data_IF_652544644033
#
_entry.id   IF_652544644033
#
_cell.length_a   1.000
_cell.length_b   1.000
_cell.length_c   1.000
_cell.angle_alpha   90.00
_cell.angle_beta   90.00
_cell.angle_gamma   90.00
#
_symmetry.space_group_name_H-M   'P 1'
#
loop_
_entity.id
_entity.type
_entity.pdbx_description
1 polymer ?
#
# COMPACT_ATOMS: atom_id res chain seq x y z
N UNK A 1 -21.51 18.66 51.82
CA UNK A 1 -23.00 19.00 51.92
C UNK A 1 -22.68 20.56 52.02
N UNK A 2 -23.47 21.01 51.11
CA UNK A 2 -23.51 23.19 51.25
C UNK A 2 -24.98 22.72 51.41
N UNK A 3 -25.08 23.28 52.85
CA UNK A 3 -26.02 23.80 53.51
C UNK A 3 -26.37 25.06 52.39
N UNK A 4 -27.63 24.91 52.06
CA UNK A 4 -28.11 25.80 51.33
C UNK A 4 -28.39 27.53 51.81
N UNK A 5 -28.00 28.47 51.25
CA UNK A 5 -27.65 29.87 52.20
C UNK A 5 -29.07 30.47 52.37
N UNK A 6 -30.34 29.51 51.55
CA UNK A 6 -31.47 30.38 51.72
C UNK A 6 -31.92 30.05 53.17
N UNK A 7 -31.59 28.66 53.89
CA UNK A 7 -32.31 28.36 55.44
C UNK A 7 -31.13 29.48 56.24
N UNK A 8 -30.18 29.77 55.72
CA UNK A 8 -29.41 30.88 56.80
C UNK A 8 -29.91 31.87 56.95
N UNK A 9 -30.82 32.51 55.59
CA UNK A 9 -31.04 33.36 55.67
C UNK A 9 -32.71 33.77 56.04
N UNK A 10 -33.42 32.27 55.47
CA UNK A 10 -34.99 32.21 56.31
C UNK A 10 -34.88 31.94 57.99
N UNK A 11 -33.96 31.58 58.39
CA UNK A 11 -33.51 30.79 60.25
C UNK A 11 -33.19 32.89 60.61
N UNK A 12 -32.40 33.60 59.63
CA UNK A 12 -31.66 34.92 60.30
C UNK A 12 -33.38 35.57 60.23
N UNK A 13 -34.20 35.93 58.90
CA UNK A 13 -34.91 36.28 58.86
C UNK A 13 -36.29 36.18 60.14
N UNK A 14 -36.48 35.02 60.58
CA UNK A 14 -37.13 34.50 61.57
C UNK A 14 -36.72 34.70 62.94
N UNK A 15 -35.61 34.55 63.23
CA UNK A 15 -35.28 35.01 64.34
C UNK A 15 -35.34 36.57 64.77
N UNK A 16 -34.68 36.98 63.77
CA UNK A 16 -34.78 38.82 64.21
C UNK A 16 -36.43 38.91 63.99
N UNK A 17 -37.53 38.68 63.50
CA UNK A 17 -38.97 38.72 63.53
C UNK A 17 -39.58 38.62 64.85
N UNK A 18 -39.02 37.26 65.65
CA UNK A 18 -39.02 36.70 66.97
C UNK A 18 -38.89 37.76 68.09
N UNK A 19 -37.47 38.07 67.49
CA UNK A 19 -36.97 39.57 68.44
C UNK A 19 -37.52 40.58 68.75
N UNK A 20 -37.84 41.12 67.73
CA UNK A 20 -39.06 42.43 67.17
C UNK A 20 -40.24 41.80 68.16
N UNK A 21 -40.54 41.12 67.67
CA UNK A 21 -42.16 40.72 67.95
C UNK A 21 -41.99 40.89 69.94
N UNK A 22 -40.76 40.08 70.75
CA UNK A 22 -40.54 39.96 72.14
C UNK A 22 -40.83 41.51 72.48
N UNK A 23 -39.47 42.10 71.58
CA UNK A 23 -39.36 43.41 72.26
C UNK A 23 -40.51 44.30 72.42
N UNK A 24 -41.20 44.13 71.36
CA UNK A 24 -42.32 44.90 71.51
C UNK A 24 -43.53 44.78 72.20
N UNK A 25 -43.21 43.09 72.60
CA UNK A 25 -44.66 42.78 73.87
C UNK A 25 -43.73 42.95 75.07
N UNK A 26 -42.81 42.75 74.72
CA UNK A 26 -42.12 43.38 76.03
C UNK A 26 -42.14 44.59 76.77
N UNK A 27 -42.43 45.64 75.64
CA UNK A 27 -42.15 47.36 76.15
C UNK A 27 -43.46 47.83 75.98
N UNK A 28 -44.63 47.26 76.02
CA UNK A 28 -45.80 47.55 75.94
C UNK A 28 -46.70 46.53 77.45
N UNK A 29 -45.79 45.96 78.23
CA UNK A 29 -46.07 45.59 79.71
C UNK A 29 -44.88 46.04 80.80
N UNK A 30 -44.17 46.94 80.08
CA UNK A 30 -43.26 47.89 81.16
C UNK A 30 -43.77 49.54 80.74
N UNK A 31 -44.55 49.58 80.20
CA UNK A 31 -44.90 51.50 80.29
C UNK A 31 -43.68 52.07 79.77
N UNK A 32 -42.31 51.69 79.09
CA UNK A 32 -41.56 52.08 78.79
C UNK A 32 -41.81 53.54 77.45
N UNK A 33 -41.53 54.95 78.05
CA UNK A 33 -41.69 55.89 77.09
C UNK A 33 -40.80 55.40 75.45
N UNK A 34 -42.13 55.72 74.31
CA UNK A 34 -41.37 55.29 73.14
C UNK A 34 -40.75 56.10 71.82
N UNK A 35 -40.28 57.13 72.16
CA UNK A 35 -39.39 57.55 71.81
C UNK A 35 -38.41 56.97 70.85
N UNK A 36 -37.72 55.99 71.49
CA UNK A 36 -36.67 55.10 70.79
C UNK A 36 -37.11 54.40 69.57
N UNK A 37 -38.47 54.44 69.03
CA UNK A 37 -38.86 53.91 67.64
C UNK A 37 -38.86 54.77 66.37
N UNK A 38 -38.70 56.36 66.91
CA UNK A 38 -38.50 57.07 65.98
C UNK A 38 -37.09 56.99 65.13
N UNK A 39 -36.34 56.53 65.86
CA UNK A 39 -34.89 56.19 65.25
C UNK A 39 -34.78 54.91 64.69
N UNK A 40 -35.71 53.92 65.06
CA UNK A 40 -35.99 52.50 65.14
C UNK A 40 -36.52 51.89 63.87
N UNK A 41 -37.57 53.31 63.26
CA UNK A 41 -37.93 53.05 61.63
C UNK A 41 -36.73 53.50 61.19
N UNK A 42 -35.88 54.18 61.12
CA UNK A 42 -34.27 54.87 60.28
C UNK A 42 -33.41 53.55 59.82
N UNK A 43 -33.47 52.68 60.66
CA UNK A 43 -32.14 51.67 61.33
C UNK A 43 -33.33 50.82 60.33
N UNK A 44 -34.14 50.08 60.34
CA UNK A 44 -35.25 49.38 59.43
C UNK A 44 -35.09 49.54 58.08
N UNK A 45 -35.47 50.76 57.70
CA UNK A 45 -35.08 51.38 56.31
C UNK A 45 -33.52 50.75 55.62
N UNK A 46 -32.45 51.69 56.56
CA UNK A 46 -31.10 51.01 56.06
C UNK A 46 -31.13 49.45 56.01
N UNK A 47 -31.83 48.60 56.99
CA UNK A 47 -31.33 47.28 57.00
C UNK A 47 -32.00 46.76 55.96
N UNK A 48 -33.12 46.82 55.42
CA UNK A 48 -33.90 46.50 54.04
C UNK A 48 -33.36 46.78 52.86
N UNK A 49 -32.64 48.63 52.68
CA UNK A 49 -32.46 48.60 51.56
C UNK A 49 -30.92 47.99 51.46
N UNK A 50 -30.11 47.57 52.42
CA UNK A 50 -28.43 46.77 52.38
C UNK A 50 -29.35 45.77 51.86
N UNK A 51 -30.31 44.51 52.36
CA UNK A 51 -30.46 43.36 51.88
C UNK A 51 -31.30 43.18 50.64
N UNK A 52 -31.82 44.63 50.04
CA UNK A 52 -32.26 44.83 48.32
C UNK A 52 -30.81 44.73 47.90
N UNK A 53 -29.68 45.45 48.03
CA UNK A 53 -28.49 45.44 47.29
C UNK A 53 -27.81 44.31 47.26
N UNK A 54 -28.00 44.05 48.39
CA UNK A 54 -27.17 42.34 48.15
C UNK A 54 -28.03 41.06 47.77
N UNK A 55 -29.26 41.17 47.57
CA UNK A 55 -30.00 40.64 46.92
C UNK A 55 -29.57 40.77 45.18
N UNK A 56 -29.69 42.25 44.80
CA UNK A 56 -29.75 42.52 43.31
C UNK A 56 -28.06 42.19 42.76
N UNK A 57 -27.30 42.43 44.15
CA UNK A 57 -25.77 42.20 43.98
C UNK A 57 -25.28 40.49 43.18
N UNK A 58 -26.53 39.63 44.48
CA UNK A 58 -26.24 38.39 43.92
C UNK A 58 -26.96 37.96 42.75
N UNK A 59 -28.12 38.15 42.38
CA UNK A 59 -28.88 37.97 41.27
C UNK A 59 -27.62 38.52 39.93
N UNK A 60 -27.16 39.04 39.85
CA UNK A 60 -26.33 40.40 39.06
C UNK A 60 -24.67 39.00 38.71
N UNK A 61 -24.06 38.74 39.95
CA UNK A 61 -23.33 37.35 40.10
C UNK A 61 -23.26 36.35 39.61
N UNK A 62 -24.68 35.77 40.07
CA UNK A 62 -24.86 34.71 39.34
C UNK A 62 -25.42 34.52 37.81
N UNK A 63 -26.33 35.59 37.49
CA UNK A 63 -26.15 35.85 35.50
C UNK A 63 -24.47 35.69 35.04
N UNK A 64 -24.23 36.74 35.69
CA UNK A 64 -22.83 36.67 35.18
C UNK A 64 -22.15 35.31 35.00
N UNK A 65 -22.15 34.33 35.80
CA UNK A 65 -21.91 33.30 35.99
C UNK A 65 -22.34 32.27 35.27
N UNK A 66 -23.71 32.66 35.25
CA UNK A 66 -24.09 31.81 34.15
C UNK A 66 -23.95 31.71 32.70
N UNK A 67 -23.86 32.69 32.37
CA UNK A 67 -23.51 33.59 31.08
C UNK A 67 -22.05 33.64 31.20
N UNK A 68 -21.10 33.75 32.00
CA UNK A 68 -19.59 32.69 31.13
C UNK A 68 -19.83 31.17 31.26
N UNK A 69 -20.70 30.43 32.07
CA UNK A 69 -20.67 29.11 31.84
C UNK A 69 -21.37 28.93 30.31
N UNK A 70 -22.16 29.52 30.22
CA UNK A 70 -22.61 28.88 28.91
C UNK A 70 -21.96 29.30 27.13
N UNK A 71 -21.61 30.18 27.10
CA UNK A 71 -20.31 30.71 26.62
C UNK A 71 -19.31 30.09 25.95
N UNK A 72 -18.85 29.53 27.70
CA UNK A 72 -17.25 28.00 27.66
C UNK A 72 -18.02 26.98 27.06
N UNK A 73 -19.45 26.25 27.34
CA UNK A 73 -20.09 25.41 26.46
C UNK A 73 -20.21 25.67 25.29
N UNK A 74 -20.76 26.42 24.78
CA UNK A 74 -20.69 26.73 23.22
C UNK A 74 -19.20 26.48 22.48
N UNK A 75 -18.52 27.37 22.99
CA UNK A 75 -17.39 27.53 22.66
C UNK A 75 -16.44 25.78 22.46
N UNK A 76 -16.65 25.02 23.31
CA UNK A 76 -16.17 23.94 23.93
C UNK A 76 -17.03 22.60 22.84
N UNK A 77 -18.63 23.38 22.03
CA UNK A 77 -19.17 22.87 21.06
C UNK A 77 -18.74 22.90 19.77
N UNK A 78 -18.67 24.05 19.54
CA UNK A 78 -17.77 24.82 18.39
C UNK A 78 -16.72 23.98 18.66
N UNK A 79 -15.61 23.75 18.98
CA UNK A 79 -13.97 23.27 18.79
C UNK A 79 -14.54 21.59 18.51
N UNK A 80 -15.46 20.99 19.58
CA UNK A 80 -15.46 19.26 19.29
C UNK A 80 -16.29 19.25 17.83
N UNK A 81 -17.39 20.72 17.46
CA UNK A 81 -17.48 20.13 16.14
C UNK A 81 -16.04 20.44 14.89
N UNK A 82 -15.67 20.84 15.23
CA UNK A 82 -14.45 21.56 14.27
C UNK A 82 -13.11 20.29 14.19
N UNK A 83 -13.32 19.64 15.22
CA UNK A 83 -12.30 18.59 15.38
C UNK A 83 -12.95 17.16 14.67
N UNK A 84 -14.32 17.30 14.71
CA UNK A 84 -15.16 16.06 14.06
C UNK A 84 -14.99 16.76 12.39
N UNK A 85 -15.21 17.48 11.85
CA UNK A 85 -14.85 17.76 10.68
C UNK A 85 -13.68 18.05 10.22
N UNK A 86 -12.87 18.01 11.00
CA UNK A 86 -11.18 17.82 10.44
C UNK A 86 -11.02 15.86 10.68
N UNK A 87 -11.37 15.55 11.49
CA UNK A 87 -11.58 14.21 11.13
C UNK A 87 -11.95 13.32 10.30
N UNK A 88 -13.06 13.84 9.84
CA UNK A 88 -14.08 13.79 8.71
C UNK A 88 -13.16 13.87 7.44
N UNK A 89 -12.96 15.05 6.91
CA UNK A 89 -11.78 15.42 5.72
C UNK A 89 -10.62 14.79 5.88
N UNK A 90 -10.20 14.40 7.02
CA UNK A 90 -8.95 13.37 6.92
C UNK A 90 -9.25 12.01 6.61
N UNK A 91 -10.10 11.39 7.04
CA UNK A 91 -10.84 10.13 6.72
C UNK A 91 -11.11 10.14 5.26
N UNK A 92 -11.88 11.22 4.21
CA UNK A 92 -11.72 11.14 3.15
C UNK A 92 -10.86 11.02 2.36
N UNK A 93 -9.89 12.30 2.64
CA UNK A 93 -8.46 12.33 2.13
C UNK A 93 -7.74 10.78 2.04
N UNK A 94 -7.59 10.47 3.19
CA UNK A 94 -7.07 9.06 3.41
C UNK A 94 -7.75 8.10 2.26
N UNK A 95 -9.06 7.90 2.50
CA UNK A 95 -9.70 6.91 1.28
C UNK A 95 -9.24 7.25 -0.31
N UNK A 96 -9.24 8.74 -0.95
CA UNK A 96 -8.68 9.11 -1.80
C UNK A 96 -7.52 8.70 -2.24
N UNK A 97 -6.63 8.97 -1.33
CA UNK A 97 -5.31 8.27 -1.97
C UNK A 97 -5.28 6.94 -1.94
N UNK A 98 -5.52 6.01 -0.88
CA UNK A 98 -6.02 4.14 -1.38
C UNK A 98 -6.29 3.70 -2.53
N UNK A 99 -7.93 4.55 -2.84
CA UNK A 99 -7.84 4.41 -4.20
C UNK A 99 -7.17 4.71 -4.98
N UNK A 100 -6.73 5.91 -4.99
CA UNK A 100 -5.68 6.26 -6.05
C UNK A 100 -4.76 5.33 -6.37
N UNK A 101 -3.95 4.61 -5.19
CA UNK A 101 -3.14 3.56 -5.41
C UNK A 101 -3.15 2.27 -5.68
N UNK A 102 -4.69 1.48 -5.38
CA UNK A 102 -5.34 0.65 -5.89
C UNK A 102 -5.09 0.82 -7.38
N UNK A 103 -6.14 1.47 -8.49
CA UNK A 103 -6.21 1.95 -9.30
C UNK A 103 -4.55 2.21 -10.34
N UNK A 104 -3.93 2.58 -9.85
CA UNK A 104 -2.51 2.72 -9.99
C UNK A 104 -1.59 1.09 -10.06
N UNK A 105 -2.13 0.39 -9.23
CA UNK A 105 -1.29 -0.88 -8.88
C UNK A 105 -2.30 -1.67 -10.30
N UNK A 106 -3.85 -1.33 -10.11
CA UNK A 106 -4.63 -2.46 -11.34
C UNK A 106 -3.77 -1.78 -12.83
N UNK A 107 -3.51 -0.54 -12.94
CA UNK A 107 -3.13 -0.34 -14.24
C UNK A 107 -1.72 -1.56 -14.32
N UNK A 108 -1.06 -0.93 -13.62
CA UNK A 108 0.80 -1.68 -13.61
C UNK A 108 0.50 -3.39 -14.00
N UNK A 109 -0.77 -3.94 -12.85
CA UNK A 109 -1.10 -5.08 -13.38
C UNK A 109 -1.79 -5.42 -15.17
N UNK A 110 -2.22 -5.01 -15.43
CA UNK A 110 -2.69 -4.70 -16.60
C UNK A 110 -1.92 -4.53 -17.34
N UNK A 111 -0.96 -3.76 -17.54
CA UNK A 111 0.15 -3.63 -18.37
C UNK A 111 1.21 -4.52 -18.35
N UNK A 112 1.44 -5.25 -16.91
CA UNK A 112 2.64 -6.20 -17.19
C UNK A 112 1.72 -7.91 -17.63
N UNK A 113 0.52 -7.81 -17.87
CA UNK A 113 -0.41 -8.59 -18.24
C UNK A 113 -0.47 -8.98 -19.49
N UNK A 114 -0.48 -7.29 -20.32
CA UNK A 114 -0.68 -7.47 -21.79
C UNK A 114 1.33 -7.46 -22.17
N UNK A 115 1.74 -7.16 -21.30
CA UNK A 115 3.66 -7.34 -21.86
C UNK A 115 3.94 -9.09 -21.38
N UNK A 116 2.98 -9.73 -21.05
CA UNK A 116 3.18 -11.37 -20.94
C UNK A 116 2.65 -11.82 -22.48
N UNK A 117 1.36 -11.43 -22.23
CA UNK A 117 0.59 -12.08 -23.77
C UNK A 117 1.35 -11.54 -24.96
N UNK A 118 2.12 -10.14 -25.19
CA UNK A 118 2.80 -10.02 -26.28
C UNK A 118 4.19 -10.74 -26.31
N UNK A 119 4.52 -10.87 -25.32
CA UNK A 119 6.28 -11.69 -24.94
C UNK A 119 5.92 -13.29 -25.30
N UNK A 120 4.52 -14.01 -25.15
CA UNK A 120 3.95 -15.02 -25.37
C UNK A 120 3.41 -15.49 -27.33
N UNK A 121 3.55 -14.39 -27.66
CA UNK A 121 3.64 -14.22 -29.66
C UNK A 121 4.82 -14.54 -29.57
N UNK A 122 5.89 -15.09 -28.79
CA UNK A 122 7.60 -15.50 -29.03
C UNK A 122 6.43 -17.26 -28.86
N UNK A 123 6.81 -18.12 -29.87
CA UNK A 123 6.69 -18.96 -29.72
C UNK A 123 7.60 -20.43 -30.02
N UNK A 124 8.26 -21.38 -28.85
CA UNK A 124 8.70 -22.23 -29.74
C UNK A 124 8.09 -23.45 -30.50
N UNK A 125 8.71 -23.92 -31.36
CA UNK A 125 7.79 -24.91 -32.33
C UNK A 125 8.59 -26.20 -32.91
N UNK A 126 8.27 -27.26 -32.96
CA UNK A 126 9.21 -28.43 -33.67
C UNK A 126 10.06 -28.76 -32.72
N UNK A 127 9.97 -28.70 -31.57
CA UNK A 127 10.41 -29.62 -30.67
C UNK A 127 10.62 -31.17 -31.23
N UNK A 128 11.76 -31.49 -32.83
CA UNK A 128 11.96 -32.77 -32.52
C UNK A 128 13.81 -32.95 -32.12
N UNK A 129 13.41 -33.87 -31.30
CA UNK A 129 14.43 -34.40 -31.17
C UNK A 129 14.78 -35.50 -32.69
N UNK A 130 15.02 -34.78 -33.68
CA UNK A 130 15.65 -36.04 -34.79
C UNK A 130 16.29 -36.31 -34.22
N UNK A 131 16.49 -37.35 -33.24
CA UNK A 131 17.39 -38.67 -33.44
C UNK A 131 16.35 -39.54 -34.12
N UNK A 132 16.21 -39.14 -35.71
CA UNK A 132 15.88 -40.60 -36.40
C UNK A 132 17.16 -41.64 -36.93
N UNK A 133 16.12 -42.22 -35.72
CA UNK A 133 17.24 -43.70 -36.06
C UNK A 133 16.40 -44.55 -37.29
N UNK A 134 17.64 -43.79 -38.51
CA UNK A 134 17.46 -44.60 -39.57
C UNK A 134 19.01 -45.23 -39.28
N UNK A 135 18.40 -46.52 -38.73
CA UNK A 135 19.31 -47.57 -38.43
C UNK A 135 19.11 -48.06 -39.60
N UNK A 136 20.43 -47.38 -41.05
CA UNK A 136 20.80 -47.77 -41.81
C UNK A 136 22.16 -49.25 -41.22
N UNK A 137 21.64 -50.02 -41.00
CA UNK A 137 22.20 -51.61 -40.94
C UNK A 137 23.68 -51.76 -41.14
N UNK A 138 24.39 -50.78 -41.06
CA UNK A 138 25.90 -50.71 -41.57
C UNK A 138 27.07 -49.82 -40.71
N UNK A 139 26.18 -48.79 -40.39
CA UNK A 139 27.14 -47.55 -39.71
C UNK A 139 26.90 -47.78 -38.13
N UNK A 140 28.13 -47.11 -37.49
CA UNK A 140 28.26 -47.62 -35.75
C UNK A 140 26.92 -46.08 -35.72
N UNK A 141 26.05 -46.31 -35.07
CA UNK A 141 25.10 -45.30 -34.31
C UNK A 141 25.99 -44.00 -34.39
N UNK A 142 24.98 -42.67 -34.69
CA UNK A 142 26.03 -41.51 -34.73
C UNK A 142 25.80 -41.12 -33.09
N UNK A 143 26.92 -41.22 -32.51
CA UNK A 143 26.98 -40.97 -30.90
C UNK A 143 26.40 -39.68 -30.34
N UNK A 144 25.30 -38.88 -31.04
CA UNK A 144 24.75 -37.83 -30.41
C UNK A 144 23.23 -37.33 -30.94
N UNK A 145 22.46 -37.25 -30.09
CA UNK A 145 21.49 -36.62 -30.79
C UNK A 145 21.26 -35.10 -31.05
N UNK A 146 20.76 -35.11 -32.25
CA UNK A 146 20.32 -33.69 -32.26
C UNK A 146 19.06 -33.06 -31.89
N UNK A 147 19.00 -31.86 -31.35
CA UNK A 147 17.70 -31.48 -30.77
C UNK A 147 17.62 -30.28 -31.63
N UNK A 148 16.82 -30.34 -32.57
CA UNK A 148 16.61 -28.86 -33.21
C UNK A 148 15.04 -28.08 -32.79
N UNK A 149 14.92 -27.11 -32.91
CA UNK A 149 14.10 -26.04 -32.32
C UNK A 149 13.89 -24.57 -33.27
N UNK A 150 11.98 -24.80 -33.14
CA UNK A 150 12.08 -23.45 -34.46
C UNK A 150 11.76 -22.21 -33.53
N UNK A 151 12.21 -21.63 -33.58
CA UNK A 151 11.64 -20.26 -32.89
C UNK A 151 11.13 -19.54 -33.96
N UNK A 152 9.70 -18.87 -33.40
CA UNK A 152 8.85 -17.72 -34.36
C UNK A 152 8.07 -16.95 -33.36
N UNK A 153 8.52 -15.58 -34.32
CA UNK A 153 8.69 -14.33 -33.75
C UNK A 153 7.00 -13.97 -34.16
N UNK A 154 6.08 -13.82 -33.83
CA UNK A 154 4.78 -13.30 -33.77
C UNK A 154 4.50 -12.17 -33.37
N UNK A 155 5.48 -11.39 -32.97
CA UNK A 155 5.35 -9.69 -32.18
C UNK A 155 5.76 -8.92 -33.46
N UNK A 156 5.37 -7.70 -33.55
CA UNK A 156 5.53 -6.86 -34.30
C UNK A 156 7.18 -6.22 -34.48
N UNK A 157 7.57 -6.36 -33.18
CA UNK A 157 8.78 -5.75 -32.95
C UNK A 157 9.84 -7.04 -33.00
N UNK A 158 10.90 -6.54 -33.65
CA UNK A 158 12.03 -7.63 -33.74
C UNK A 158 12.76 -8.01 -32.30
N UNK A 159 13.28 -9.32 -32.11
CA UNK A 159 13.63 -10.03 -30.37
C UNK A 159 15.46 -9.49 -30.95
N UNK A 160 16.44 -9.87 -30.01
CA UNK A 160 17.76 -10.11 -30.36
C UNK A 160 18.28 -10.72 -28.99
N UNK A 161 19.51 -11.20 -28.87
CA UNK A 161 20.40 -11.94 -27.64
C UNK A 161 20.18 -13.30 -27.59
N UNK A 162 19.13 -14.11 -28.31
CA UNK A 162 18.75 -15.20 -28.16
C UNK A 162 19.78 -15.92 -27.34
N UNK A 163 19.26 -16.72 -25.55
CA UNK A 163 20.65 -17.95 -25.49
C UNK A 163 19.31 -19.14 -25.38
N UNK A 164 19.46 -20.14 -26.24
CA UNK A 164 18.74 -21.56 -25.74
C UNK A 164 19.80 -21.85 -24.86
N UNK A 165 18.65 -22.30 -23.65
CA UNK A 165 19.50 -23.35 -22.73
C UNK A 165 18.66 -24.06 -22.82
N UNK A 166 19.92 -25.25 -22.64
CA UNK A 166 19.55 -26.85 -22.61
C UNK A 166 19.87 -28.11 -21.68
N UNK A 167 18.65 -27.75 -20.91
CA UNK A 167 18.88 -28.81 -19.59
C UNK A 167 18.85 -30.16 -19.67
N UNK A 168 19.10 -31.56 -19.36
CA UNK A 168 18.77 -32.81 -19.60
C UNK A 168 17.82 -32.47 -18.74
N UNK A 169 16.53 -33.72 -18.92
CA UNK A 169 15.54 -33.80 -17.91
C UNK A 169 15.70 -34.84 -17.03
N UNK A 170 15.77 -34.47 -16.01
CA UNK A 170 15.64 -35.27 -14.66
C UNK A 170 15.07 -36.57 -15.44
N UNK A 171 16.33 -37.71 -15.03
CA UNK A 171 15.97 -39.61 -15.17
C UNK A 171 14.76 -39.61 -13.90
N UNK A 172 13.79 -40.26 -14.69
CA UNK A 172 12.37 -40.90 -14.26
C UNK A 172 12.79 -41.43 -13.13
N UNK A 173 13.72 -41.76 -12.42
CA UNK A 173 14.01 -42.47 -11.15
C UNK A 173 14.44 -41.80 -10.43
N UNK A 174 14.33 -40.23 -10.30
CA UNK A 174 14.40 -39.33 -9.05
C UNK A 174 16.07 -39.10 -8.62
N UNK A 175 16.56 -39.46 -9.96
CA UNK A 175 18.61 -39.09 -9.06
C UNK A 175 17.84 -37.74 -9.87
N UNK A 176 19.08 -36.87 -9.25
CA UNK A 176 19.05 -35.11 -9.22
C UNK A 176 19.84 -35.10 -10.87
N UNK A 177 19.46 -34.41 -11.46
CA UNK A 177 19.70 -34.18 -12.95
C UNK A 177 21.50 -33.67 -12.63
N UNK A 178 22.49 -34.45 -13.05
CA UNK A 178 23.86 -33.72 -13.15
C UNK A 178 23.76 -33.02 -14.52
N UNK A 179 24.11 -31.48 -14.03
CA UNK A 179 23.73 -30.79 -14.91
C UNK A 179 24.93 -30.59 -15.89
N UNK A 180 26.14 -30.94 -15.33
CA UNK A 180 27.19 -31.41 -16.38
C UNK A 180 27.04 -32.35 -17.67
N UNK A 181 25.89 -33.18 -17.48
CA UNK A 181 25.60 -33.98 -18.60
C UNK A 181 25.10 -33.12 -20.21
N UNK A 182 24.65 -32.00 -19.71
CA UNK A 182 24.34 -31.40 -21.44
C UNK A 182 25.73 -30.45 -21.88
N UNK A 183 26.65 -31.12 -22.35
CA UNK A 183 27.45 -30.14 -23.00
C UNK A 183 27.25 -29.83 -24.23
N UNK A 184 26.61 -28.20 -24.29
CA UNK A 184 26.12 -28.00 -25.68
C UNK A 184 27.47 -27.89 -26.41
N UNK A 185 27.43 -28.48 -27.34
CA UNK A 185 28.44 -29.01 -28.39
C UNK A 185 28.93 -27.24 -29.47
N UNK A 186 27.38 -27.02 -29.50
CA UNK A 186 27.50 -26.01 -30.86
C UNK A 186 25.96 -25.56 -30.60
N UNK A 187 25.85 -24.53 -31.30
CA UNK A 187 24.28 -24.46 -31.53
C UNK A 187 24.52 -22.71 -33.00
N UNK A 188 23.57 -23.81 -34.19
CA UNK A 188 23.72 -23.01 -35.05
C UNK A 188 22.25 -22.49 -35.38
N UNK A 189 21.95 -20.84 -35.83
CA UNK A 189 21.09 -20.51 -35.91
C UNK A 189 20.93 -19.96 -37.61
N UNK A 190 19.90 -19.92 -38.47
CA UNK A 190 19.48 -19.24 -39.61
C UNK A 190 18.41 -19.27 -39.45
N UNK A 191 17.76 -17.49 -40.88
CA UNK A 191 16.50 -17.55 -41.07
C UNK A 191 15.89 -18.34 -42.31
N UNK A 192 17.01 -18.88 -43.32
CA UNK A 192 16.41 -19.24 -43.99
C UNK A 192 17.62 -20.24 -44.91
N UNK A 193 18.58 -20.51 -44.12
CA UNK A 193 19.29 -21.57 -44.26
C UNK A 193 19.93 -22.47 -43.28
N UNK A 194 19.25 -24.01 -42.86
CA UNK A 194 19.66 -24.58 -41.51
C UNK A 194 21.31 -25.55 -41.60
N UNK A 195 21.67 -24.76 -42.36
CA UNK A 195 22.86 -25.35 -42.78
C UNK A 195 24.28 -24.29 -42.27
N UNK A 196 23.78 -22.98 -42.03
CA UNK A 196 24.86 -21.82 -41.93
C UNK A 196 25.20 -21.81 -40.63
N UNK A 197 26.74 -21.18 -40.14
CA UNK A 197 27.41 -21.51 -39.13
C UNK A 197 26.85 -19.69 -38.41
N UNK A 198 25.56 -19.58 -38.20
CA UNK A 198 25.78 -18.30 -37.41
C UNK A 198 25.68 -18.75 -35.29
N UNK A 199 26.18 -17.72 -34.82
CA UNK A 199 25.98 -17.49 -33.23
C UNK A 199 24.69 -17.15 -33.33
N UNK A 200 23.80 -17.96 -32.17
CA UNK A 200 22.19 -17.69 -32.05
C UNK A 200 22.28 -16.25 -31.21
N UNK A 201 23.48 -15.75 -30.75
CA UNK A 201 23.33 -14.40 -29.51
C UNK A 201 23.31 -13.50 -30.25
N UNK A 202 24.18 -13.34 -31.55
CA UNK A 202 24.22 -12.69 -32.69
C UNK A 202 23.34 -12.64 -33.54
N UNK A 203 21.67 -13.25 -33.52
CA UNK A 203 20.71 -13.29 -34.61
C UNK A 203 19.80 -12.85 -34.07
N UNK A 204 19.00 -11.66 -34.87
CA UNK A 204 17.58 -11.05 -34.67
C UNK A 204 16.54 -11.85 -35.79
N UNK A 205 15.31 -11.92 -34.72
CA UNK A 205 14.27 -12.13 -35.65
C UNK A 205 13.08 -11.06 -35.60
N UNK A 206 13.32 -10.87 -36.90
CA UNK A 206 11.77 -10.38 -37.44
C UNK A 206 10.69 -10.28 -37.02
N UNK A 207 9.57 -9.46 -37.54
CA UNK A 207 7.86 -9.44 -37.29
C UNK A 207 7.71 -11.01 -37.84
N UNK A 208 7.08 -11.71 -37.11
CA UNK A 208 6.51 -13.13 -38.37
C UNK A 208 7.78 -14.06 -39.05
N UNK A 209 8.96 -14.00 -38.38
CA UNK A 209 10.19 -14.90 -38.70
C UNK A 209 9.82 -15.53 -38.09
N UNK A 210 11.02 -16.35 -38.48
CA UNK A 210 11.55 -17.98 -37.92
C UNK A 210 12.54 -17.90 -38.02
N UNK A 211 13.35 -18.51 -36.64
CA UNK A 211 14.44 -19.14 -36.56
C UNK A 211 14.88 -20.39 -36.40
N UNK A 212 15.64 -21.59 -37.07
CA UNK A 212 15.81 -22.75 -36.56
C UNK A 212 17.52 -23.03 -35.96
N UNK A 213 16.98 -23.23 -34.60
CA UNK A 213 17.93 -23.62 -33.67
C UNK A 213 18.51 -25.23 -33.60
N UNK A 214 19.93 -25.30 -33.98
CA UNK A 214 20.18 -26.45 -34.22
C UNK A 214 20.87 -27.06 -33.21
N UNK A 215 21.12 -27.82 -31.88
CA UNK A 215 22.30 -28.00 -30.72
C UNK A 215 22.25 -29.18 -30.94
N UNK A 216 23.51 -29.94 -30.90
CA UNK A 216 24.15 -31.27 -31.22
C UNK A 216 24.08 -31.63 -29.26
N UNK A 217 23.25 -32.85 -28.76
CA UNK A 217 23.59 -33.11 -27.77
C UNK A 217 24.72 -34.24 -27.50
N UNK A 218 25.15 -34.68 -26.22
CA UNK A 218 25.50 -35.82 -25.88
C UNK A 218 24.64 -36.88 -26.22
N UNK A 219 25.09 -38.26 -26.36
CA UNK A 219 24.84 -39.35 -26.83
C UNK A 219 23.56 -40.11 -25.72
N UNK A 220 23.94 -39.62 -24.48
CA UNK A 220 23.80 -40.13 -23.73
C UNK A 220 22.44 -39.72 -22.79
N UNK A 221 21.74 -37.97 -23.46
CA UNK A 221 20.84 -37.35 -23.11
C UNK A 221 19.62 -37.65 -23.58
N UNK A 222 19.12 -38.48 -23.16
CA UNK A 222 17.87 -39.33 -23.24
C UNK A 222 16.63 -38.29 -23.18
N UNK A 223 16.32 -37.28 -22.63
CA UNK A 223 15.23 -36.26 -22.11
C UNK A 223 15.88 -34.74 -22.34
N UNK A 224 15.66 -33.75 -22.97
CA UNK A 224 16.25 -32.23 -22.70
C UNK A 224 15.21 -31.61 -22.68
N UNK A 225 15.03 -30.39 -21.84
CA UNK A 225 14.19 -29.74 -21.84
C UNK A 225 15.00 -28.13 -22.19
N UNK A 226 14.15 -27.83 -23.19
CA UNK A 226 14.78 -26.14 -23.81
C UNK A 226 13.59 -25.15 -23.25
N UNK A 227 14.52 -24.11 -22.75
CA UNK A 227 14.48 -23.05 -22.42
C UNK A 227 15.09 -22.11 -23.08
N UNK A 228 13.89 -20.96 -23.31
CA UNK A 228 14.52 -19.88 -24.80
C UNK A 228 14.81 -18.67 -23.73
N UNK A 229 16.01 -18.00 -23.35
CA UNK A 229 16.26 -16.65 -23.62
C UNK A 229 16.24 -15.76 -24.12
N UNK A 230 15.56 -14.53 -24.42
CA UNK A 230 15.63 -13.31 -25.30
C UNK A 230 15.01 -11.73 -25.30
N UNK A 231 15.75 -11.18 -25.54
CA UNK A 231 15.88 -9.61 -25.38
C UNK A 231 14.91 -9.16 -26.39
N UNK A 232 13.87 -8.03 -26.23
CA UNK A 232 13.19 -7.23 -27.09
C UNK A 232 13.41 -6.09 -27.42
N UNK A 233 13.39 -5.14 -28.59
CA UNK A 233 13.85 -4.32 -28.91
C UNK A 233 13.49 -3.15 -28.31
N UNK A 234 13.00 -3.02 -26.84
CA UNK A 234 13.03 -2.59 -25.79
C UNK A 234 14.13 -2.92 -24.41
N UNK A 235 14.94 -4.01 -24.68
CA UNK A 235 15.39 -3.91 -23.77
C UNK A 235 15.00 -4.96 -22.53
N UNK A 236 14.30 -5.33 -22.78
CA UNK A 236 13.74 -6.40 -21.57
C UNK A 236 13.83 -7.68 -21.73
N UNK A 237 14.04 -8.58 -20.90
CA UNK A 237 14.72 -10.08 -21.03
C UNK A 237 13.38 -10.72 -20.94
N UNK A 238 13.20 -11.77 -21.96
CA UNK A 238 12.16 -12.92 -21.22
C UNK A 238 13.25 -14.05 -21.46
N UNK A 239 11.83 -14.81 -20.45
CA UNK A 239 12.03 -16.53 -20.57
C UNK A 239 11.22 -17.66 -20.81
N UNK A 240 11.01 -18.07 -21.82
CA UNK A 240 10.48 -19.02 -22.55
C UNK A 240 10.84 -20.40 -22.06
N UNK A 241 9.70 -20.93 -21.36
CA UNK A 241 9.52 -22.66 -20.57
C UNK A 241 9.34 -23.43 -22.09
N UNK A 242 9.60 -24.67 -21.82
CA UNK A 242 9.27 -25.89 -22.57
C UNK A 242 7.99 -25.97 -22.72
N UNK A 243 6.81 -25.64 -21.83
CA UNK A 243 5.71 -25.82 -22.16
C UNK A 243 5.19 -24.37 -22.76
N UNK A 244 5.76 -23.30 -22.84
CA UNK A 244 5.23 -22.12 -23.65
C UNK A 244 4.93 -21.27 -22.26
N UNK A 245 5.42 -21.37 -21.45
CA UNK A 245 4.92 -19.79 -20.04
C UNK A 245 6.27 -19.63 -19.56
N UNK A 246 5.81 -17.91 -20.36
CA UNK A 246 6.62 -16.68 -20.47
C UNK A 246 6.99 -16.01 -18.93
N UNK A 247 8.25 -15.83 -18.75
CA UNK A 247 8.95 -14.99 -17.34
C UNK A 247 9.29 -14.14 -17.45
N UNK A 248 9.18 -12.90 -17.25
CA UNK A 248 10.17 -12.14 -17.02
C UNK A 248 11.51 -12.11 -16.50
N UNK A 249 12.78 -12.28 -17.23
CA UNK A 249 13.88 -11.83 -16.03
C UNK A 249 14.14 -10.86 -15.72
N UNK A 250 14.38 -10.91 -14.42
CA UNK A 250 15.22 -9.73 -13.62
C UNK A 250 16.25 -10.26 -12.72
N UNK A 251 17.27 -11.17 -14.21
CA UNK A 251 18.74 -11.19 -14.10
C UNK A 251 19.33 -9.63 -13.81
N UNK A 252 20.20 -9.29 -12.95
CA UNK A 252 21.07 -8.40 -13.40
C UNK A 252 21.86 -8.15 -14.36
N UNK A 253 21.98 -7.25 -15.71
CA UNK A 253 22.92 -7.57 -16.39
C UNK A 253 24.26 -8.23 -16.34
N UNK A 254 24.81 -8.90 -16.93
CA UNK A 254 26.11 -9.97 -17.08
C UNK A 254 26.90 -8.86 -16.76
N UNK A 255 28.13 -8.71 -15.54
CA UNK A 255 29.04 -7.75 -15.65
C UNK A 255 29.63 -7.14 -17.02
N UNK A 256 29.35 -6.06 -17.53
CA UNK A 256 30.16 -5.43 -18.65
C UNK A 256 31.38 -6.17 -18.63
N UNK A 257 31.79 -6.54 -19.97
CA UNK A 257 33.32 -6.84 -20.18
C UNK A 257 33.95 -6.04 -20.07
N UNK A 258 35.27 -6.07 -19.02
CA UNK A 258 35.85 -4.78 -18.99
C UNK A 258 36.36 -3.88 -20.24
N UNK A 259 35.66 -2.86 -20.09
CA UNK A 259 36.66 -1.70 -21.55
C UNK A 259 37.83 -2.49 -21.38
N UNK A 260 37.82 -2.50 -22.92
CA UNK A 260 39.48 -2.68 -23.13
C UNK A 260 40.17 -1.24 -22.51
N UNK A 261 41.70 -0.98 -22.32
CA UNK A 261 42.30 -0.18 -21.19
C UNK A 261 42.33 0.59 -22.61
N UNK A 262 42.73 2.28 -22.34
CA UNK A 262 42.75 3.01 -23.62
C UNK A 262 44.03 2.99 -24.29
N UNK A 263 43.96 2.70 -25.50
CA UNK A 263 45.34 2.26 -26.56
C UNK A 263 46.14 3.39 -25.66
N UNK A 264 47.18 3.12 -24.96
CA UNK A 264 48.58 4.23 -24.80
C UNK A 264 49.21 4.54 -25.85
N UNK A 265 48.58 5.67 -26.58
CA UNK A 265 49.23 6.58 -27.70
C UNK A 265 50.37 6.93 -27.36
#
# INVERSE_FOLDING_TARGET
MGRNPWVWFSAAVVTATVILTLGTTAAFRFDLDVDWYTGAGQWLGAAVSVLAAGTALWIATNDRKKAVADRRADRAQLEADRRADRAQVEMDRRADRAQLEADRQAERSQLEADLLREAGLVRLTDLSNTGDLHLDYGEPPPTGGEVSVTVRNHRVDRICDLDLRVVAAPPADGDAPNPAAVEQLWTKADLHDPEAEDDPRKCSIASDDKLYIKSRLNPWAEAVLVTLRYTDQRGRRWQIDPDGNVERVTDPPPPSQPSPPPARI
#
